data_IF_238811547757
#
_entry.id   IF_238811547757
#
_cell.length_a   1.000
_cell.length_b   1.000
_cell.length_c   1.000
_cell.angle_alpha   90.00
_cell.angle_beta   90.00
_cell.angle_gamma   90.00
#
_symmetry.space_group_name_H-M   'P 1'
#
loop_
_entity.id
_entity.type
_entity.pdbx_description
1 polymer ?
#
# COMPACT_ATOMS: atom_id res chain seq x y z
N UNK A 1 28.86 4.98 6.48
CA UNK A 1 27.35 5.08 7.40
C UNK A 1 26.87 5.08 5.95
N UNK A 2 26.29 3.58 5.43
CA UNK A 2 25.70 3.46 3.95
C UNK A 2 24.31 4.37 3.97
N UNK A 3 24.16 4.67 2.48
CA UNK A 3 23.24 5.56 1.84
C UNK A 3 22.75 4.48 1.56
N UNK A 4 21.33 4.34 2.58
CA UNK A 4 20.28 2.96 2.22
C UNK A 4 18.89 3.85 1.47
N UNK A 5 19.33 4.56 0.44
CA UNK A 5 18.13 5.66 0.13
C UNK A 5 17.00 4.39 -0.85
N UNK A 6 16.22 3.86 -0.26
CA UNK A 6 15.07 2.95 -0.59
C UNK A 6 14.37 4.04 -2.12
N UNK A 7 13.81 3.45 -3.13
CA UNK A 7 13.28 4.66 -3.97
C UNK A 7 11.85 4.05 -3.66
N UNK A 8 10.69 5.46 -3.96
CA UNK A 8 9.26 5.46 -4.06
C UNK A 8 9.64 4.03 -5.44
N UNK A 9 8.74 3.21 -5.34
CA UNK A 9 8.47 2.03 -6.23
C UNK A 9 7.85 2.62 -7.58
N UNK A 10 6.65 3.49 -6.56
CA UNK A 10 5.43 4.57 -7.99
C UNK A 10 6.16 5.13 -8.67
N UNK A 11 7.62 5.60 -8.81
CA UNK A 11 8.10 6.41 -9.86
C UNK A 11 9.55 5.92 -10.56
N UNK A 12 9.74 4.41 -9.67
CA UNK A 12 11.12 4.10 -10.09
C UNK A 12 10.89 2.85 -11.47
N UNK A 13 11.58 3.52 -12.67
CA UNK A 13 11.48 2.27 -13.45
C UNK A 13 10.05 1.95 -14.04
N UNK A 14 9.03 2.77 -13.70
CA UNK A 14 7.61 2.14 -14.23
C UNK A 14 7.59 0.71 -13.74
N UNK A 15 7.83 0.20 -12.55
CA UNK A 15 8.32 -1.13 -12.08
C UNK A 15 6.49 -1.80 -11.72
N UNK A 16 5.80 -0.78 -11.36
CA UNK A 16 4.37 -1.16 -11.22
C UNK A 16 3.58 -1.60 -12.19
N UNK A 17 2.47 -2.03 -12.01
CA UNK A 17 1.75 -2.61 -13.35
C UNK A 17 0.54 -2.51 -13.21
N UNK A 18 0.14 -0.75 -12.89
CA UNK A 18 -0.78 -0.43 -12.79
C UNK A 18 -2.16 -0.81 -13.31
N UNK A 19 -2.06 -1.41 -14.35
CA UNK A 19 -3.21 -2.21 -15.31
C UNK A 19 -3.64 -3.50 -15.30
N UNK A 20 -3.19 -4.09 -14.11
CA UNK A 20 -2.97 -5.62 -13.76
C UNK A 20 -3.47 -5.21 -11.80
N UNK A 21 -3.36 -3.93 -11.17
CA UNK A 21 -3.41 -3.74 -9.78
C UNK A 21 -4.26 -3.41 -9.77
N UNK A 22 -4.84 -3.42 -8.61
CA UNK A 22 -6.63 -3.63 -8.14
C UNK A 22 -6.91 -3.48 -6.69
N UNK A 23 -7.93 -2.80 -6.28
CA UNK A 23 -8.48 -3.20 -5.19
C UNK A 23 -9.94 -3.23 -5.20
N UNK A 24 -10.40 -4.26 -4.23
CA UNK A 24 -11.28 -4.27 -3.66
C UNK A 24 -12.46 -4.12 -2.29
N UNK A 25 -13.43 -3.79 -1.92
CA UNK A 25 -14.34 -3.11 -1.79
C UNK A 25 -13.75 -1.98 -1.87
N UNK A 26 -13.75 -1.18 -2.26
CA UNK A 26 -13.78 0.44 -2.76
C UNK A 26 -15.29 0.93 -3.04
N UNK A 27 -15.50 2.10 -2.66
CA UNK A 27 -16.50 2.77 -2.48
C UNK A 27 -16.67 3.59 -4.14
N UNK A 28 -17.35 3.49 -5.07
CA UNK A 28 -17.82 4.29 -6.31
C UNK A 28 -17.68 5.92 -5.79
N UNK A 29 -16.42 6.82 -7.12
CA UNK A 29 -16.72 8.14 -6.53
C UNK A 29 -15.53 8.55 -6.03
N UNK A 30 -14.54 7.56 -5.16
CA UNK A 30 -13.26 7.68 -4.31
C UNK A 30 -12.81 7.42 -4.91
N UNK A 31 -11.22 7.82 -4.38
CA UNK A 31 -9.49 7.69 -5.24
C UNK A 31 -9.90 5.84 -5.68
N UNK A 32 -9.01 6.08 -6.86
CA UNK A 32 -8.48 4.68 -7.21
C UNK A 32 -6.99 4.41 -6.90
N UNK A 33 -6.73 2.86 -6.81
CA UNK A 33 -5.90 2.43 -6.75
C UNK A 33 -4.42 3.32 -7.27
N UNK A 34 -4.68 3.52 -8.47
CA UNK A 34 -3.34 4.24 -9.21
C UNK A 34 -2.93 5.34 -8.33
N UNK A 35 -3.75 6.27 -8.12
CA UNK A 35 -4.05 7.60 -7.40
C UNK A 35 -3.45 7.87 -5.94
N UNK A 36 -3.64 6.31 -5.19
CA UNK A 36 -3.34 6.07 -4.32
C UNK A 36 -1.55 5.60 -3.79
N UNK A 37 -1.35 5.20 -5.30
CA UNK A 37 0.39 4.36 -5.30
C UNK A 37 1.09 5.59 -5.58
N UNK A 38 0.54 6.52 -6.47
CA UNK A 38 0.88 7.48 -7.31
C UNK A 38 -0.23 9.12 -6.71
N UNK A 39 0.06 9.87 -5.81
CA UNK A 39 -0.69 10.99 -6.19
C UNK A 39 -0.04 12.19 -6.70
N UNK A 40 -0.55 12.40 -7.50
CA UNK A 40 -0.29 13.55 -8.41
C UNK A 40 -0.53 15.09 -7.57
N UNK A 41 -1.36 15.24 -6.84
CA UNK A 41 -1.40 16.41 -5.93
C UNK A 41 -1.58 16.56 -4.59
N UNK A 42 -1.22 17.31 -3.86
CA UNK A 42 -1.78 17.60 -2.55
C UNK A 42 -3.24 17.68 -2.16
N UNK A 43 -3.89 16.92 -1.70
CA UNK A 43 -5.49 16.89 -1.25
C UNK A 43 -5.92 15.92 -2.76
N UNK A 44 -5.73 15.09 -2.88
CA UNK A 44 -5.97 13.86 -4.23
C UNK A 44 -7.23 13.23 -3.46
N UNK A 45 -8.42 12.68 -4.07
CA UNK A 45 -9.27 11.93 -3.51
C UNK A 45 -8.87 11.26 -3.10
N UNK A 46 -9.23 10.83 -1.44
CA UNK A 46 -9.20 9.37 -0.85
C UNK A 46 -10.15 8.33 -1.26
N UNK A 47 -9.38 6.87 -1.28
CA UNK A 47 -9.87 5.73 -1.77
C UNK A 47 -10.81 5.53 0.04
N UNK A 48 -11.91 5.36 -0.14
CA UNK A 48 -12.48 4.35 0.68
C UNK A 48 -13.41 3.30 0.82
N UNK A 49 -13.41 2.51 2.03
CA UNK A 49 -13.97 1.35 1.43
C UNK A 49 -15.63 1.52 1.66
N UNK A 50 -16.31 0.52 0.91
CA UNK A 50 -17.79 0.57 0.28
C UNK A 50 -18.55 -1.05 1.28
N UNK A 51 -18.23 -1.62 1.85
CA UNK A 51 -19.09 -2.29 2.70
C UNK A 51 -18.99 -2.62 3.93
N UNK A 52 -17.76 -2.51 4.52
CA UNK A 52 -17.18 -2.48 5.65
C UNK A 52 -16.51 -2.00 5.74
N UNK A 53 -15.20 -1.77 7.40
CA UNK A 53 -13.89 -1.78 7.14
C UNK A 53 -12.65 -1.58 6.63
N UNK A 54 -12.99 -2.74 5.75
CA UNK A 54 -11.95 -3.34 4.75
C UNK A 54 -11.36 -3.19 3.49
N UNK A 55 -10.17 -3.45 3.40
CA UNK A 55 -9.68 -2.73 1.87
C UNK A 55 -8.50 -3.77 1.85
N UNK A 56 -8.58 -4.52 0.35
CA UNK A 56 -7.59 -5.62 -0.34
C UNK A 56 -7.05 -4.31 -0.96
N UNK A 57 -5.52 -4.71 -1.37
CA UNK A 57 -4.74 -3.57 -2.45
C UNK A 57 -4.15 -4.26 -2.90
N UNK A 58 -4.48 -4.50 -4.32
CA UNK A 58 -3.06 -5.62 -5.13
C UNK A 58 -2.40 -5.45 -6.17
N UNK A 59 -1.22 -5.29 -5.32
CA UNK A 59 0.11 -4.37 -6.64
C UNK A 59 0.96 -5.52 -7.01
N UNK A 60 0.40 -5.11 -8.82
CA UNK A 60 1.59 -6.19 -9.23
C UNK A 60 2.99 -5.31 -9.72
N UNK A 61 3.84 -6.24 -9.43
CA UNK A 61 4.89 -5.69 -10.66
C UNK A 61 5.23 -5.84 -11.79
N UNK A 62 6.32 -5.17 -13.08
CA UNK A 62 6.47 -5.88 -14.18
C UNK A 62 7.81 -6.58 -13.94
N UNK A 63 8.56 -6.30 -13.34
CA UNK A 63 9.77 -7.25 -12.76
C UNK A 63 9.72 -7.45 -11.36
N UNK A 64 10.52 -8.72 -10.79
CA UNK A 64 10.57 -8.87 -9.65
C UNK A 64 11.07 -7.11 -8.39
N UNK A 65 10.64 -6.83 -7.53
CA UNK A 65 11.60 -5.84 -6.24
C UNK A 65 11.38 -6.38 -5.44
N UNK A 66 12.63 -5.75 -4.49
CA UNK A 66 12.33 -5.53 -3.31
C UNK A 66 11.11 -4.65 -2.55
N UNK A 67 10.89 -5.00 -1.88
CA UNK A 67 10.05 -3.98 -0.78
C UNK A 67 10.33 -3.65 0.59
N UNK A 68 11.10 -2.70 0.99
CA UNK A 68 11.69 -2.51 2.40
C UNK A 68 11.30 -1.55 3.26
N UNK A 69 10.34 -1.06 3.06
CA UNK A 69 8.90 -0.16 3.74
C UNK A 69 7.86 0.01 3.02
N UNK A 70 7.04 0.64 3.93
CA UNK A 70 5.65 1.32 3.45
C UNK A 70 5.67 2.58 4.18
N UNK A 71 4.57 3.62 3.66
CA UNK A 71 4.50 4.73 4.39
C UNK A 71 2.79 4.62 3.93
N UNK A 72 2.31 5.49 5.14
CA UNK A 72 0.50 5.50 4.72
C UNK A 72 0.43 6.80 5.11
N UNK A 73 -0.82 7.59 4.10
CA UNK A 73 -1.10 8.98 4.52
C UNK A 73 -2.51 9.12 4.72
N UNK A 74 -2.83 9.36 5.55
CA UNK A 74 -4.69 9.85 5.52
C UNK A 74 -4.84 11.21 6.20
N UNK A 75 -4.08 12.07 5.23
CA UNK A 75 -4.30 13.69 5.36
C UNK A 75 -5.67 14.03 4.41
N UNK A 76 -5.94 13.93 3.42
CA UNK A 76 -7.68 13.81 3.26
C UNK A 76 -8.61 13.20 3.70
N UNK A 77 -9.33 13.39 4.56
CA UNK A 77 -10.67 12.98 5.20
C UNK A 77 -12.18 13.00 3.99
N UNK A 78 -12.66 11.79 3.88
CA UNK A 78 -13.62 12.40 3.10
C UNK A 78 -14.50 13.05 3.41
N UNK A 79 -15.25 13.85 2.48
CA UNK A 79 -16.34 14.85 3.35
C UNK A 79 -17.41 14.36 3.12
N UNK A 80 -18.01 13.32 2.83
CA UNK A 80 -19.40 13.04 2.52
C UNK A 80 -19.49 11.10 2.98
N UNK A 81 -18.34 10.99 3.48
CA UNK A 81 -18.36 9.62 4.23
C UNK A 81 -17.81 9.92 5.47
N UNK A 82 -18.31 8.97 6.54
CA UNK A 82 -17.74 8.73 8.01
C UNK A 82 -16.50 7.33 7.89
N UNK A 83 -15.78 7.80 7.57
CA UNK A 83 -14.57 7.14 7.71
C UNK A 83 -13.60 7.27 8.77
N UNK A 84 -12.32 6.47 9.02
CA UNK A 84 -11.11 6.74 9.71
C UNK A 84 -9.74 6.17 9.31
N UNK A 85 -8.85 6.34 9.60
CA UNK A 85 -7.50 5.88 9.17
C UNK A 85 -7.24 4.32 10.04
N UNK A 86 -6.87 3.66 8.72
CA UNK A 86 -6.69 2.17 8.98
C UNK A 86 -5.66 1.68 10.28
N UNK A 87 -5.86 1.12 11.26
CA UNK A 87 -5.42 0.48 12.39
C UNK A 87 -4.01 -0.48 12.02
N UNK A 88 -5.22 -1.49 11.56
CA UNK A 88 -4.03 -2.60 11.32
C UNK A 88 -4.07 -2.92 9.44
N UNK A 89 -2.97 -3.26 9.59
CA UNK A 89 -2.08 -4.06 8.01
C UNK A 89 -1.65 -4.64 7.85
N UNK A 90 -2.44 -6.06 7.00
CA UNK A 90 -1.64 -7.51 6.69
C UNK A 90 -1.18 -6.94 5.61
N UNK A 91 0.11 -7.80 5.48
CA UNK A 91 1.32 -7.96 4.03
C UNK A 91 1.35 -9.52 3.61
N UNK A 92 1.18 -9.49 2.51
CA UNK A 92 1.28 -10.79 1.64
C UNK A 92 2.06 -10.62 0.29
N UNK A 93 3.18 -11.26 0.37
CA UNK A 93 3.99 -10.72 -1.09
C UNK A 93 3.90 -12.56 -1.67
N UNK A 94 3.53 -12.31 -3.24
CA UNK A 94 3.39 -13.45 -3.78
C UNK A 94 2.29 -14.38 -3.86
N UNK A 95 1.07 -13.95 -3.46
CA UNK A 95 0.33 -14.32 -3.08
C UNK A 95 -1.28 -13.25 -4.30
N UNK A 96 -1.23 -13.35 -5.82
CA UNK A 96 -2.47 -12.53 -6.43
C UNK A 96 -3.52 -13.02 -6.03
N UNK A 97 -3.67 -14.45 -5.86
CA UNK A 97 -5.07 -15.18 -5.57
C UNK A 97 -5.93 -14.37 -4.03
N UNK A 98 -4.98 -13.88 -3.07
CA UNK A 98 -5.89 -13.24 -1.89
C UNK A 98 -6.98 -12.46 -1.98
N UNK A 99 -8.00 -12.95 -1.14
CA UNK A 99 -9.16 -12.08 -0.88
C UNK A 99 -9.81 -12.53 0.40
N UNK A 100 -11.37 -11.89 0.27
CA UNK A 100 -11.88 -12.14 1.62
C UNK A 100 -11.81 -13.34 2.11
N UNK A 101 -11.88 -14.21 1.58
CA UNK A 101 -12.06 -15.80 1.66
C UNK A 101 -10.75 -16.50 2.31
N UNK A 102 -9.57 -15.84 1.94
CA UNK A 102 -8.35 -15.81 2.70
C UNK A 102 -7.70 -15.56 3.37
N UNK A 103 -9.07 -14.15 4.40
CA UNK A 103 -8.25 -13.79 5.59
C UNK A 103 -7.71 -14.33 6.71
N UNK A 104 -8.88 -15.70 7.17
CA UNK A 104 -8.83 -16.35 8.07
C UNK A 104 -8.01 -17.48 7.76
N UNK A 105 -7.42 -18.05 7.18
CA UNK A 105 -6.79 -19.26 6.41
C UNK A 105 -5.22 -18.58 6.12
N UNK A 106 -5.16 -17.74 5.69
CA UNK A 106 -3.57 -17.08 5.36
C UNK A 106 -2.84 -16.50 6.53
N UNK A 107 -1.83 -16.82 7.26
CA UNK A 107 -1.13 -16.26 7.51
C UNK A 107 -0.20 -14.89 7.20
N UNK A 108 -0.41 -13.62 7.22
CA UNK A 108 0.64 -12.02 6.62
C UNK A 108 1.74 -12.73 7.10
N UNK A 109 2.68 -12.27 6.13
CA UNK A 109 3.94 -12.30 5.86
C UNK A 109 4.33 -11.41 7.16
N UNK A 110 3.67 -9.85 7.48
CA UNK A 110 4.05 -9.11 8.23
C UNK A 110 2.81 -8.64 8.15
N UNK A 111 2.53 -8.12 9.95
CA UNK A 111 1.21 -7.22 9.98
C UNK A 111 2.25 -5.81 10.69
N UNK A 112 1.03 -4.78 10.25
CA UNK A 112 1.48 -3.67 11.22
C UNK A 112 0.56 -3.04 11.62
N UNK A 113 1.07 -2.07 13.10
CA UNK A 113 0.02 -1.48 13.67
C UNK A 113 -0.24 -0.16 13.64
N UNK A 114 -1.25 0.83 13.11
CA UNK A 114 -0.73 2.25 13.47
C UNK A 114 -1.69 2.81 14.36
N UNK A 115 -0.92 4.16 14.88
CA UNK A 115 -2.15 4.94 15.53
C UNK A 115 -1.46 6.23 14.87
N UNK A 116 -2.31 7.04 15.80
CA UNK A 116 -2.18 8.70 14.78
C UNK A 116 -0.92 9.43 14.58
N UNK A 117 0.11 9.00 15.74
CA UNK A 117 1.79 9.28 15.43
C UNK A 117 2.55 8.50 14.42
N UNK A 118 2.22 7.01 14.23
CA UNK A 118 2.82 6.39 13.42
C UNK A 118 2.28 6.57 11.77
N UNK A 119 1.22 7.31 11.53
CA UNK A 119 0.36 7.60 10.56
C UNK A 119 1.88 8.21 9.89
N UNK A 120 2.05 8.19 7.90
CA UNK A 120 3.62 9.00 7.94
C UNK A 120 4.36 9.03 8.27
N UNK A 121 4.79 7.98 9.26
CA UNK A 121 5.76 7.38 9.56
C UNK A 121 6.62 6.50 8.42
N UNK A 122 7.98 5.97 8.50
CA UNK A 122 8.21 4.54 7.68
C UNK A 122 8.33 3.58 7.96
N UNK A 123 7.46 2.59 8.08
CA UNK A 123 7.55 1.29 8.67
C UNK A 123 7.90 -0.12 7.90
N UNK A 124 9.09 -0.13 8.55
CA UNK A 124 10.11 -0.93 7.93
C UNK A 124 9.81 -3.12 7.74
N UNK A 125 9.52 -3.35 6.67
CA UNK A 125 9.56 -4.53 6.49
C UNK A 125 10.90 -5.98 6.51
N UNK A 126 10.39 -7.06 6.96
CA UNK A 126 11.00 -7.91 7.17
C UNK A 126 11.67 -8.40 5.88
N UNK A 127 12.93 -7.63 5.63
CA UNK A 127 13.93 -7.80 4.35
C UNK A 127 13.24 -8.94 3.70
N UNK A 128 13.74 -10.11 4.04
CA UNK A 128 13.73 -11.50 3.69
C UNK A 128 12.63 -12.20 3.01
N UNK A 129 11.24 -11.36 3.48
CA UNK A 129 10.35 -11.55 3.31
C UNK A 129 9.36 -10.90 2.19
N UNK A 130 10.47 -10.16 1.81
CA UNK A 130 10.02 -9.11 0.28
C UNK A 130 11.20 -8.68 -0.26
N UNK A 131 11.54 -9.85 -0.91
CA UNK A 131 13.34 -9.41 -1.63
C UNK A 131 12.73 -9.86 -2.89
N UNK A 132 12.15 -10.73 -3.29
CA UNK A 132 12.09 -10.91 -4.73
C UNK A 132 9.87 -10.92 -4.50
N UNK A 133 9.56 -9.88 -4.77
CA UNK A 133 8.07 -9.52 -4.83
C UNK A 133 7.65 -9.53 -5.85
N UNK A 134 6.98 -10.38 -6.88
CA UNK A 134 6.38 -9.83 -8.41
C UNK A 134 4.72 -9.38 -7.91
N UNK A 135 4.25 -9.93 -6.99
CA UNK A 135 2.93 -8.93 -6.11
C UNK A 135 2.81 -8.68 -5.05
N UNK A 136 2.37 -8.06 -4.01
CA UNK A 136 2.09 -7.59 -2.83
C UNK A 136 0.71 -7.26 -2.62
N UNK A 137 -0.22 -7.73 -1.53
CA UNK A 137 -1.22 -7.66 -1.14
C UNK A 137 -0.96 -6.85 -0.25
N UNK A 138 -2.30 -5.91 0.30
CA UNK A 138 -1.89 -4.80 1.44
C UNK A 138 -3.86 -4.99 1.76
N UNK A 139 -3.93 -5.46 3.17
CA UNK A 139 -5.14 -5.56 3.45
C UNK A 139 -5.51 -4.53 4.78
N UNK A 140 -5.89 -3.89 4.60
CA UNK A 140 -6.71 -2.79 5.41
C UNK A 140 -7.83 -3.53 6.63
N UNK A 141 -7.43 -4.06 7.56
CA UNK A 141 -8.01 -5.24 8.29
C UNK A 141 -9.46 -3.78 9.49
N UNK A 142 -9.16 -2.99 10.14
CA UNK A 142 -9.96 -2.19 10.72
C UNK A 142 -9.40 -1.35 10.79
N UNK A 143 -10.10 -0.10 11.28
CA UNK A 143 -9.57 1.27 11.33
C UNK A 143 -9.46 1.82 12.79
N UNK A 144 -8.72 2.56 12.98
CA UNK A 144 -8.71 3.58 14.17
C UNK A 144 -9.47 4.15 15.46
N UNK A 145 -10.43 4.88 14.93
CA UNK A 145 -11.57 4.75 15.42
C UNK A 145 -13.03 3.65 15.19
N UNK A 146 -12.93 3.10 14.71
CA UNK A 146 -13.89 1.87 14.73
C UNK A 146 -15.20 2.25 14.15
N UNK A 147 -14.25 3.39 12.88
CA UNK A 147 -15.64 3.49 12.16
C UNK A 147 -16.28 2.32 10.96
N UNK A 148 -17.19 2.74 10.64
CA UNK A 148 -18.15 1.39 9.66
C UNK A 148 -16.26 1.53 8.06
N UNK A 149 -16.22 2.30 8.01
CA UNK A 149 -15.51 3.00 6.64
C UNK A 149 -13.98 3.13 6.75
N UNK A 150 -13.26 2.77 6.49
CA UNK A 150 -12.06 3.12 6.13
C UNK A 150 -11.29 3.84 5.01
N UNK A 151 -10.29 4.90 5.17
CA UNK A 151 -9.92 5.68 4.08
C UNK A 151 -8.88 5.46 4.15
N UNK A 152 -7.94 5.95 3.15
CA UNK A 152 -6.39 6.18 2.92
C UNK A 152 -6.18 7.05 1.64
N UNK A 153 -5.24 8.00 1.85
CA UNK A 153 -5.41 9.17 0.69
C UNK A 153 -4.04 8.52 -0.05
N UNK A 154 -2.59 8.12 0.35
CA UNK A 154 -1.67 7.42 -0.08
C UNK A 154 -0.96 6.42 0.68
N UNK A 155 -0.83 5.38 -0.25
CA UNK A 155 0.28 4.60 0.09
C UNK A 155 1.93 4.73 -0.73
N UNK A 156 3.36 4.73 0.32
CA UNK A 156 4.25 4.83 -0.63
C UNK A 156 4.95 3.28 -0.28
N UNK A 157 5.25 2.79 -1.65
CA UNK A 157 6.19 1.46 -1.47
C UNK A 157 7.58 1.87 -1.59
N UNK A 158 8.33 1.42 -0.49
CA UNK A 158 9.69 2.12 -0.94
C UNK A 158 10.61 0.65 -0.81
N UNK A 159 11.50 0.65 -1.75
CA UNK A 159 12.41 -0.63 -2.28
C UNK A 159 13.65 -0.52 -3.20
N UNK A 160 13.84 -1.35 -3.81
CA UNK A 160 14.73 -1.38 -5.21
C UNK A 160 14.34 -2.36 -6.15
N UNK A 161 15.01 -2.43 -7.70
CA UNK A 161 14.49 -2.98 -8.61
C UNK A 161 14.96 -4.25 -8.40
N UNK A 162 15.34 -5.61 -8.61
CA UNK A 162 16.00 -6.81 -9.05
C UNK A 162 17.23 -6.54 -9.83
N UNK A 163 18.34 -6.21 -10.18
CA UNK A 163 19.45 -6.65 -10.90
C UNK A 163 19.58 -5.26 -11.75
N UNK A 164 19.01 -4.15 -11.11
CA UNK A 164 19.52 -2.89 -11.90
C UNK A 164 20.08 -2.40 -10.85
N UNK A 165 21.35 -1.71 -11.14
CA UNK A 165 22.77 -0.44 -10.58
C UNK A 165 21.64 0.78 -10.40
N UNK A 166 21.66 1.38 -9.27
CA UNK A 166 20.45 2.39 -9.41
C UNK A 166 21.31 3.92 -9.96
N UNK A 167 21.86 3.81 -10.74
CA UNK A 167 23.00 4.53 -11.45
C UNK A 167 22.20 5.67 -12.61
N UNK A 168 21.27 5.28 -13.06
CA UNK A 168 21.18 6.36 -14.16
C UNK A 168 19.35 6.75 -14.32
N UNK A 169 19.21 7.35 -13.47
CA UNK A 169 17.65 8.12 -13.29
C UNK A 169 17.82 9.72 -12.31
N UNK A 170 19.41 10.26 -12.18
CA UNK A 170 19.20 11.34 -12.34
C UNK A 170 19.82 12.07 -12.97
N UNK A 171 19.15 12.54 -14.16
CA UNK A 171 19.41 13.97 -15.00
C UNK A 171 18.33 14.43 -15.14
#
# INVERSE_FOLDING_TARGET
MGNNDYVNLSLVGMCIDHATSSALNTLDGHGKLSEILMPMHEGGNPMVSDVDEQLILKVFFRDPVHVNAITINCDVKPADVDASPPKTMRIYANRPEFDFSCVETVVPHQTLTFNDRSLKEKHLLNGTKFDRVSSLVIFLVDNIDGKDRTFISNITLWGGLHGKQIGWYVK
#
